data_IF_846992173982
#
_entry.id   IF_846992173982
#
_cell.length_a   1.000
_cell.length_b   1.000
_cell.length_c   1.000
_cell.angle_alpha   90.00
_cell.angle_beta   90.00
_cell.angle_gamma   90.00
#
_symmetry.space_group_name_H-M   'P 1'
#
loop_
_entity.id
_entity.type
_entity.pdbx_description
1 polymer ?
#
# COMPACT_ATOMS: atom_id res chain seq x y z
N UNK A 1 7.92 45.82 -19.44
CA UNK A 1 6.31 44.74 -19.56
C UNK A 1 6.31 43.29 -18.17
N UNK A 2 5.28 43.63 -17.52
CA UNK A 2 5.31 42.58 -16.79
C UNK A 2 4.15 41.51 -17.39
N UNK A 3 5.41 40.49 -17.58
CA UNK A 3 4.09 39.44 -18.33
C UNK A 3 3.65 38.74 -17.14
N UNK A 4 2.00 38.80 -16.35
CA UNK A 4 1.55 38.38 -15.70
C UNK A 4 1.09 37.03 -16.73
N UNK A 5 1.60 35.92 -15.95
CA UNK A 5 1.62 34.55 -16.39
C UNK A 5 -0.23 34.26 -15.61
N UNK A 6 -1.21 34.53 -16.45
CA UNK A 6 -2.63 34.19 -16.17
C UNK A 6 -2.31 33.01 -15.98
N UNK A 7 -2.31 32.27 -14.17
CA UNK A 7 -3.30 30.72 -14.10
C UNK A 7 -4.28 30.60 -14.35
N UNK A 8 -4.54 30.17 -15.93
CA UNK A 8 -5.77 29.40 -16.42
C UNK A 8 -6.04 28.18 -15.74
N UNK A 9 -6.38 27.77 -14.44
CA UNK A 9 -6.92 26.73 -13.64
C UNK A 9 -8.11 27.32 -13.15
N UNK A 10 -9.26 26.96 -14.66
CA UNK A 10 -10.52 26.28 -14.34
C UNK A 10 -10.41 24.62 -14.05
N UNK A 11 -10.66 24.89 -12.41
CA UNK A 11 -10.53 22.80 -12.09
C UNK A 11 -11.69 22.41 -12.14
N UNK A 12 -12.96 23.17 -12.77
CA UNK A 12 -14.28 22.63 -13.00
C UNK A 12 -14.01 21.17 -13.78
N UNK A 13 -13.17 21.09 -14.59
CA UNK A 13 -13.01 19.78 -15.16
C UNK A 13 -12.08 18.70 -15.01
N UNK A 14 -11.66 19.21 -14.01
CA UNK A 14 -10.63 17.69 -13.94
C UNK A 14 -11.20 16.86 -12.74
N UNK A 15 -11.25 15.49 -13.72
CA UNK A 15 -11.96 14.38 -13.31
C UNK A 15 -10.75 13.45 -12.72
N UNK A 16 -11.05 12.89 -11.23
CA UNK A 16 -9.59 11.76 -11.18
C UNK A 16 -10.15 10.21 -11.08
N UNK A 17 -9.78 9.12 -11.27
CA UNK A 17 -9.96 7.95 -10.97
C UNK A 17 -8.35 7.51 -10.46
N UNK A 18 -9.02 6.86 -9.24
CA UNK A 18 -8.27 6.22 -8.29
C UNK A 18 -8.08 4.75 -8.44
N UNK A 19 -6.32 4.25 -9.20
CA UNK A 19 -6.54 2.93 -9.60
C UNK A 19 -5.74 2.69 -8.58
N UNK A 20 -5.22 2.74 -7.23
CA UNK A 20 -4.65 2.16 -6.40
C UNK A 20 -4.75 2.68 -4.61
N UNK A 21 -5.18 1.64 -3.75
CA UNK A 21 -5.16 2.20 -2.38
C UNK A 21 -4.10 1.27 -1.56
N UNK A 22 -3.30 1.65 -0.83
CA UNK A 22 -2.42 1.01 0.19
C UNK A 22 -2.86 1.72 1.53
N UNK A 23 -3.04 0.71 2.15
CA UNK A 23 -3.29 1.02 3.81
C UNK A 23 -2.35 0.32 5.12
N UNK A 24 -2.19 0.82 5.77
CA UNK A 24 -1.27 0.56 6.77
C UNK A 24 -2.59 0.00 7.84
N UNK A 25 -2.33 -0.97 8.52
CA UNK A 25 -3.07 -1.41 10.04
C UNK A 25 -1.76 -2.25 10.66
N UNK A 26 -2.56 -1.81 12.05
CA UNK A 26 -1.71 -2.85 13.20
C UNK A 26 -2.68 -4.20 13.66
N UNK A 27 -2.14 -5.18 13.90
CA UNK A 27 -2.97 -6.15 14.29
C UNK A 27 -2.87 -6.10 15.83
N UNK A 28 -2.28 -5.65 16.57
CA UNK A 28 -2.88 -4.66 17.76
C UNK A 28 -2.50 -6.36 19.08
N UNK A 29 -1.32 -6.98 18.91
CA UNK A 29 -1.09 -7.92 19.13
C UNK A 29 -0.21 -8.52 20.24
N UNK A 30 -0.68 -8.62 21.56
CA UNK A 30 0.54 -8.34 22.54
C UNK A 30 1.54 -9.88 22.39
N UNK A 31 1.93 -10.47 21.51
CA UNK A 31 2.84 -11.53 20.78
C UNK A 31 3.61 -10.94 19.94
N UNK A 32 4.11 -11.93 19.73
CA UNK A 32 5.02 -11.83 17.74
C UNK A 32 3.87 -12.89 17.27
N UNK A 33 4.54 -12.46 15.98
CA UNK A 33 3.29 -13.30 15.38
C UNK A 33 4.52 -14.66 14.38
N UNK A 34 4.12 -15.50 14.55
CA UNK A 34 4.97 -16.62 14.12
C UNK A 34 4.93 -17.00 12.55
N UNK A 35 5.28 -16.09 11.56
CA UNK A 35 5.32 -16.04 10.11
C UNK A 35 5.53 -17.43 9.04
N UNK A 36 6.42 -18.54 9.99
CA UNK A 36 6.67 -20.01 9.53
C UNK A 36 5.50 -20.45 9.48
N UNK A 37 4.67 -20.05 10.62
CA UNK A 37 3.67 -21.48 11.38
C UNK A 37 2.55 -20.93 10.21
N UNK A 38 2.27 -19.30 10.24
CA UNK A 38 1.34 -18.84 9.10
C UNK A 38 1.32 -19.20 7.48
N UNK A 39 2.45 -18.90 7.47
CA UNK A 39 2.98 -19.59 5.70
C UNK A 39 2.75 -21.50 5.90
N UNK A 40 2.70 -22.09 6.84
CA UNK A 40 2.11 -23.66 6.76
C UNK A 40 0.89 -23.91 6.94
N UNK A 41 0.19 -22.68 7.37
CA UNK A 41 -1.13 -23.06 7.77
C UNK A 41 -1.90 -22.40 6.85
N UNK A 42 -2.03 -21.29 6.22
CA UNK A 42 -2.68 -20.22 5.14
C UNK A 42 -2.51 -20.87 4.03
N UNK A 43 -3.39 -21.19 3.03
CA UNK A 43 -3.21 -21.26 1.64
C UNK A 43 -2.47 -19.95 0.52
N UNK A 44 -2.24 -20.23 0.14
CA UNK A 44 -1.72 -18.65 -1.40
C UNK A 44 -0.82 -18.42 -0.46
N UNK A 45 0.09 -18.74 1.00
CA UNK A 45 1.03 -17.94 0.76
C UNK A 45 2.29 -18.05 0.72
N UNK A 46 3.01 -16.94 0.56
CA UNK A 46 4.73 -17.11 0.30
C UNK A 46 5.48 -16.07 1.79
N UNK A 47 6.35 -16.79 2.21
CA UNK A 47 7.57 -16.14 3.01
C UNK A 47 8.77 -17.10 2.89
N UNK A 48 9.40 -15.93 2.26
CA UNK A 48 10.80 -16.65 2.09
C UNK A 48 11.89 -15.47 2.98
N UNK A 49 12.45 -15.50 4.32
CA UNK A 49 12.87 -14.58 5.30
C UNK A 49 13.89 -13.95 4.32
N UNK A 50 14.99 -14.80 3.74
CA UNK A 50 16.59 -14.55 3.02
C UNK A 50 15.90 -13.51 1.98
N UNK A 51 14.66 -13.97 1.06
CA UNK A 51 14.44 -12.84 0.16
C UNK A 51 13.91 -11.39 0.56
N UNK A 52 12.74 -11.62 1.76
CA UNK A 52 11.84 -10.52 2.37
C UNK A 52 11.29 -10.62 3.41
N UNK A 53 11.67 -9.84 4.60
CA UNK A 53 11.24 -10.05 5.88
C UNK A 53 9.40 -10.43 6.07
N UNK A 54 8.68 -9.92 5.59
CA UNK A 54 7.10 -9.83 5.53
C UNK A 54 6.53 -11.31 4.64
N UNK A 55 5.72 -11.75 5.11
CA UNK A 55 4.53 -12.88 4.15
C UNK A 55 3.70 -12.15 3.39
N UNK A 56 3.84 -12.75 2.06
CA UNK A 56 3.23 -12.46 1.17
C UNK A 56 1.53 -13.56 1.50
N UNK A 57 0.40 -12.81 1.13
CA UNK A 57 -0.22 -13.36 1.42
C UNK A 57 -1.68 -12.87 0.23
N UNK A 58 -2.39 -13.33 -0.78
CA UNK A 58 -3.37 -13.10 -2.09
C UNK A 58 -4.15 -13.48 -1.61
#
# INVERSE_FOLDING_TARGET
MLIEAKSNKDTSSLTYTIQNIVLKSSLNVEHDVNLSLLASTINNTQYEKSRFPGLFIR
#
